data_IF_491687679290
#
_entry.id   IF_491687679290
#
_cell.length_a   1.000
_cell.length_b   1.000
_cell.length_c   1.000
_cell.angle_alpha   90.00
_cell.angle_beta   90.00
_cell.angle_gamma   90.00
#
_symmetry.space_group_name_H-M   'P 1'
#
loop_
_entity.id
_entity.type
_entity.pdbx_description
1 polymer ?
#
# COMPACT_ATOMS: atom_id res chain seq x y z
N UNK A 1 42.27 85.26 37.76
CA UNK A 1 41.77 84.80 36.71
C UNK A 1 42.00 83.52 35.70
N UNK A 2 41.71 82.57 36.07
CA UNK A 2 42.21 80.99 35.80
C UNK A 2 40.98 80.00 36.41
N UNK A 3 40.45 79.47 35.56
CA UNK A 3 39.60 78.51 35.49
C UNK A 3 39.85 77.27 35.07
N UNK A 4 40.09 76.19 36.14
CA UNK A 4 40.60 75.04 36.21
C UNK A 4 39.42 74.23 35.80
N UNK A 5 39.58 73.27 34.55
CA UNK A 5 38.48 72.63 34.64
C UNK A 5 38.83 70.93 34.26
N UNK A 6 38.31 70.74 35.48
CA UNK A 6 38.72 68.81 35.67
C UNK A 6 37.75 68.07 34.88
N UNK A 7 38.58 67.17 34.39
CA UNK A 7 37.81 66.14 33.24
C UNK A 7 38.11 65.01 34.05
N UNK A 8 36.93 64.56 34.68
CA UNK A 8 36.35 63.22 35.11
C UNK A 8 36.43 62.16 34.11
N UNK A 9 37.30 61.32 34.20
CA UNK A 9 37.46 59.95 33.51
C UNK A 9 36.72 59.32 34.11
N UNK A 10 35.19 58.41 33.32
CA UNK A 10 34.60 57.35 33.87
C UNK A 10 35.01 56.28 33.26
N UNK A 11 35.28 55.28 33.82
CA UNK A 11 35.63 53.71 33.52
C UNK A 11 34.65 53.21 33.76
N UNK A 12 33.91 52.60 32.40
CA UNK A 12 32.85 51.51 32.28
C UNK A 12 33.75 50.29 32.19
N UNK A 13 33.54 49.42 33.12
CA UNK A 13 33.78 48.19 33.87
C UNK A 13 32.40 47.38 32.18
N UNK A 14 32.99 46.93 31.54
CA UNK A 14 32.27 46.16 30.34
C UNK A 14 32.20 44.85 30.87
N UNK A 15 31.24 44.26 31.42
CA UNK A 15 31.01 42.63 32.23
C UNK A 15 30.95 41.97 31.05
N UNK A 16 31.64 41.03 30.86
CA UNK A 16 31.36 39.84 29.40
C UNK A 16 31.00 38.45 30.19
N UNK A 17 29.40 38.87 30.13
CA UNK A 17 28.33 37.54 30.75
C UNK A 17 28.71 36.56 30.15
N UNK A 18 29.66 35.39 30.13
CA UNK A 18 29.91 34.21 29.30
C UNK A 18 28.42 33.81 29.54
N UNK A 19 27.67 33.41 28.34
CA UNK A 19 26.30 32.35 28.39
C UNK A 19 27.19 30.83 28.63
N UNK A 20 26.95 30.43 29.93
CA UNK A 20 27.10 29.20 29.79
C UNK A 20 26.03 28.29 29.10
N UNK A 21 26.39 27.74 28.41
CA UNK A 21 25.41 26.94 27.47
C UNK A 21 25.40 25.24 28.28
N UNK A 22 24.18 25.19 29.04
CA UNK A 22 24.33 23.09 29.51
C UNK A 22 24.52 22.68 27.94
N UNK A 23 25.56 22.13 28.21
CA UNK A 23 25.53 20.74 27.05
C UNK A 23 24.76 20.05 27.45
N UNK A 24 23.59 19.88 27.15
CA UNK A 24 22.73 18.68 26.77
C UNK A 24 23.83 17.30 26.75
N UNK A 25 23.93 16.45 27.55
CA UNK A 25 24.86 15.25 26.99
C UNK A 25 23.46 14.07 26.74
N UNK A 26 23.26 14.41 25.58
CA UNK A 26 22.47 13.18 24.42
C UNK A 26 23.17 11.94 25.29
N UNK A 27 23.02 11.21 26.14
CA UNK A 27 23.09 9.79 26.39
C UNK A 27 22.67 8.91 25.22
N UNK A 28 23.46 8.49 23.85
CA UNK A 28 22.70 7.73 23.04
C UNK A 28 22.87 6.28 24.11
N UNK A 29 21.83 5.56 23.91
CA UNK A 29 21.84 4.15 24.45
C UNK A 29 22.98 3.49 23.80
N UNK A 30 23.81 2.81 25.30
CA UNK A 30 24.88 1.83 23.95
C UNK A 30 23.94 1.03 23.25
N UNK A 31 24.35 0.22 22.11
CA UNK A 31 23.68 -0.90 21.62
C UNK A 31 24.65 -2.04 22.67
N UNK A 32 23.88 -2.77 23.08
CA UNK A 32 24.23 -3.97 23.77
C UNK A 32 25.56 -5.29 23.38
N UNK A 33 26.68 -5.16 23.69
CA UNK A 33 27.66 -5.58 23.84
C UNK A 33 27.59 -7.16 23.77
N UNK A 34 28.00 -7.17 22.37
CA UNK A 34 27.91 -9.05 22.50
C UNK A 34 27.85 -10.16 20.92
N UNK A 35 27.61 -10.79 20.84
CA UNK A 35 27.20 -11.62 19.67
C UNK A 35 26.18 -11.12 19.78
N UNK A 36 25.97 -10.39 18.00
CA UNK A 36 25.16 -9.95 17.23
C UNK A 36 24.53 -10.77 16.24
N UNK A 37 23.58 -11.85 16.01
CA UNK A 37 23.10 -12.46 15.14
C UNK A 37 21.57 -12.27 14.45
N UNK A 38 21.05 -12.75 13.29
CA UNK A 38 20.28 -12.47 12.59
C UNK A 38 19.84 -13.58 11.85
N UNK A 39 18.48 -14.47 12.07
CA UNK A 39 17.63 -15.44 11.78
C UNK A 39 16.26 -15.12 11.18
N UNK A 40 16.33 -15.90 10.27
CA UNK A 40 15.03 -16.10 9.20
C UNK A 40 14.43 -17.24 9.29
N UNK A 41 13.15 -17.29 9.31
CA UNK A 41 12.23 -18.43 9.01
C UNK A 41 11.14 -18.41 7.89
N UNK A 42 10.72 -19.22 7.57
CA UNK A 42 9.85 -18.80 6.63
C UNK A 42 8.88 -20.50 6.90
N UNK A 43 7.66 -19.86 6.29
CA UNK A 43 6.19 -21.11 6.79
C UNK A 43 5.50 -20.76 5.23
N UNK A 44 5.28 -22.16 5.10
CA UNK A 44 4.27 -22.00 3.76
C UNK A 44 3.15 -22.46 4.57
N UNK A 45 1.99 -22.71 3.81
CA UNK A 45 0.37 -23.36 3.76
C UNK A 45 -0.45 -22.67 2.74
N UNK A 46 -0.94 -23.59 2.30
CA UNK A 46 -2.37 -23.19 1.76
C UNK A 46 -3.16 -22.52 1.91
N UNK A 47 -3.46 -21.52 1.12
CA UNK A 47 -4.52 -20.86 1.59
C UNK A 47 -5.81 -21.33 1.61
N UNK A 48 -6.54 -20.41 1.92
CA UNK A 48 -8.48 -20.43 2.69
C UNK A 48 -9.16 -19.84 2.15
N UNK A 49 -8.66 -18.17 2.11
CA UNK A 49 -9.56 -17.56 1.46
C UNK A 49 -9.16 -16.85 0.39
N UNK A 50 -9.74 -16.84 -0.85
CA UNK A 50 -9.41 -15.58 -2.12
C UNK A 50 -10.10 -13.87 -1.69
N UNK A 51 -9.38 -12.82 -2.15
CA UNK A 51 -9.68 -12.18 -2.25
C UNK A 51 -9.68 -10.88 -3.63
N UNK A 52 -10.86 -10.38 -3.62
CA UNK A 52 -10.86 -9.77 -5.00
C UNK A 52 -11.74 -8.72 -4.81
N UNK A 53 -11.08 -7.40 -5.33
CA UNK A 53 -12.43 -6.20 -5.28
C UNK A 53 -13.11 -6.07 -6.56
N UNK A 54 -14.28 -6.26 -6.95
CA UNK A 54 -15.52 -5.79 -7.66
C UNK A 54 -15.63 -4.67 -7.78
N UNK A 55 -16.27 -3.68 -9.13
CA UNK A 55 -16.37 -2.53 -9.14
C UNK A 55 -17.34 -2.56 -10.04
N UNK A 56 -18.07 -0.80 -10.13
CA UNK A 56 -19.08 -0.18 -11.10
C UNK A 56 -18.32 1.16 -11.21
N UNK A 57 -18.34 1.28 -12.17
CA UNK A 57 -17.47 2.62 -12.93
C UNK A 57 -18.84 3.17 -13.68
N UNK A 58 -19.25 4.41 -13.78
CA UNK A 58 -20.15 4.90 -14.33
C UNK A 58 -20.37 6.36 -14.44
N UNK A 59 -19.75 6.50 -16.00
CA UNK A 59 -20.16 8.19 -16.52
C UNK A 59 -21.30 9.05 -16.85
N UNK A 60 -21.67 9.86 -16.42
CA UNK A 60 -22.86 10.08 -16.69
C UNK A 60 -22.74 11.59 -17.13
N UNK A 61 -23.63 12.56 -17.56
CA UNK A 61 -23.69 14.06 -17.80
C UNK A 61 -24.30 14.87 -16.30
N UNK A 62 -24.72 14.37 -15.25
CA UNK A 62 -24.74 15.04 -14.09
C UNK A 62 -24.58 13.92 -12.69
N UNK A 63 -24.23 14.65 -11.92
CA UNK A 63 -23.73 14.44 -10.42
C UNK A 63 -24.98 12.80 -10.20
N UNK A 64 -26.21 13.14 -10.60
CA UNK A 64 -27.21 12.56 -9.53
C UNK A 64 -27.49 11.55 -10.55
N UNK A 65 -27.29 11.51 -11.57
CA UNK A 65 -27.37 10.21 -12.97
C UNK A 65 -26.29 9.27 -12.17
N UNK A 66 -25.21 9.69 -12.82
CA UNK A 66 -23.92 8.68 -11.91
C UNK A 66 -24.05 8.00 -10.53
N UNK A 67 -24.87 8.28 -9.71
CA UNK A 67 -24.97 8.13 -8.50
C UNK A 67 -25.86 7.32 -8.41
N UNK A 68 -27.35 7.28 -9.19
CA UNK A 68 -28.37 6.68 -9.47
C UNK A 68 -28.16 5.25 -10.37
N UNK A 69 -27.31 5.28 -10.98
CA UNK A 69 -26.68 4.27 -12.19
C UNK A 69 -25.83 3.22 -11.27
N UNK A 70 -24.82 4.20 -10.70
CA UNK A 70 -23.43 3.29 -10.43
C UNK A 70 -24.32 2.67 -8.60
N UNK A 71 -25.36 3.54 -7.93
CA UNK A 71 -25.92 2.74 -6.87
C UNK A 71 -26.95 1.21 -7.29
N UNK A 72 -27.57 1.70 -8.24
CA UNK A 72 -28.37 0.77 -9.22
C UNK A 72 -27.73 -0.74 -9.00
N UNK A 73 -26.39 -0.36 -10.04
CA UNK A 73 -25.63 -1.58 -10.94
C UNK A 73 -24.80 -2.26 -9.66
N UNK A 74 -24.67 -1.50 -8.82
CA UNK A 74 -23.91 -2.20 -7.46
C UNK A 74 -24.42 -2.83 -6.33
N UNK A 75 -26.23 -2.24 -6.36
CA UNK A 75 -26.78 -3.25 -5.67
C UNK A 75 -27.59 -4.68 -6.52
N UNK A 76 -27.10 -5.00 -7.66
CA UNK A 76 -27.16 -5.77 -8.42
C UNK A 76 -26.42 -6.96 -8.13
N UNK A 77 -24.67 -6.23 -8.33
CA UNK A 77 -23.34 -6.92 -7.99
C UNK A 77 -23.58 -7.56 -6.75
N UNK A 78 -24.02 -6.63 -4.98
CA UNK A 78 -23.92 -7.50 -4.17
C UNK A 78 -25.00 -8.73 -3.77
N UNK A 79 -26.72 -8.51 -4.56
CA UNK A 79 -27.62 -9.09 -4.48
C UNK A 79 -27.01 -10.37 -5.22
N UNK A 80 -26.28 -10.75 -6.75
CA UNK A 80 -26.16 -11.69 -7.08
C UNK A 80 -24.77 -12.98 -6.63
N UNK A 81 -23.89 -11.81 -5.36
CA UNK A 81 -22.93 -12.45 -4.68
C UNK A 81 -23.52 -12.97 -3.47
N UNK A 82 -24.18 -12.56 -2.74
CA UNK A 82 -25.26 -12.72 -1.38
C UNK A 82 -26.27 -14.30 -2.23
N UNK A 83 -26.78 -14.14 -3.28
CA UNK A 83 -26.97 -15.64 -4.43
C UNK A 83 -25.84 -16.57 -4.00
N UNK A 84 -25.14 -16.35 -4.29
CA UNK A 84 -23.83 -17.20 -4.11
C UNK A 84 -23.18 -18.05 -2.99
N UNK A 85 -24.05 -17.41 -2.12
CA UNK A 85 -23.66 -17.58 -0.51
C UNK A 85 -22.63 -16.80 0.22
N UNK A 86 -22.18 -15.87 -0.47
CA UNK A 86 -21.32 -14.88 -0.11
C UNK A 86 -21.90 -13.93 1.25
N UNK A 87 -21.03 -14.37 2.18
CA UNK A 87 -22.34 -13.35 3.96
C UNK A 87 -21.65 -12.00 3.52
N UNK A 88 -22.70 -11.17 4.29
CA UNK A 88 -22.45 -9.81 3.94
C UNK A 88 -21.66 -9.42 4.37
N UNK A 89 -21.02 -10.17 6.14
CA UNK A 89 -19.42 -10.00 6.60
C UNK A 89 -18.64 -9.75 5.77
N UNK A 90 -18.62 -10.70 4.66
CA UNK A 90 -17.05 -11.08 3.87
C UNK A 90 -17.44 -9.86 2.50
N UNK A 91 -18.74 -9.02 2.54
CA UNK A 91 -18.47 -8.07 1.23
C UNK A 91 -18.44 -6.53 2.11
N UNK A 92 -17.29 -5.96 1.32
CA UNK A 92 -17.02 -4.36 1.99
C UNK A 92 -16.93 -3.75 1.05
N UNK A 93 -17.64 -2.45 1.31
CA UNK A 93 -16.58 -1.17 0.09
C UNK A 93 -16.00 -0.79 0.62
N UNK A 94 -15.01 -0.89 -0.26
CA UNK A 94 -13.08 -0.25 -0.17
C UNK A 94 -13.56 1.21 -0.85
N UNK A 95 -13.98 1.40 -2.15
CA UNK A 95 -13.87 3.20 -2.70
C UNK A 95 -15.14 3.07 -3.06
N UNK A 96 -15.20 4.98 -2.95
CA UNK A 96 -16.50 5.24 -3.46
C UNK A 96 -16.04 6.99 -3.57
N UNK A 97 -15.92 6.93 -4.92
CA UNK A 97 -15.48 8.13 -5.26
C UNK A 97 -16.31 8.86 -6.80
N UNK A 98 -16.93 10.22 -6.74
CA UNK A 98 -17.31 11.03 -7.77
C UNK A 98 -16.48 11.90 -7.77
N UNK A 99 -16.20 11.93 -9.63
CA UNK A 99 -15.43 13.34 -9.94
C UNK A 99 -16.20 13.73 -11.06
N UNK A 100 -15.76 15.33 -11.11
CA UNK A 100 -15.87 15.73 -12.61
C UNK A 100 -14.49 16.05 -13.30
N UNK A 101 -15.00 14.91 -14.69
CA UNK A 101 -13.96 15.02 -15.64
C UNK A 101 -14.04 15.85 -16.31
N UNK A 102 -13.14 17.02 -17.24
CA UNK A 102 -13.28 17.34 -18.13
C UNK A 102 -12.71 16.39 -19.69
N UNK A 103 -13.39 16.43 -20.48
CA UNK A 103 -13.04 15.87 -21.83
C UNK A 103 -11.52 16.57 -22.44
N UNK A 104 -10.67 16.07 -22.63
CA UNK A 104 -9.59 16.56 -23.55
C UNK A 104 -9.95 17.58 -24.53
N UNK A 105 -9.84 18.53 -24.70
CA UNK A 105 -10.08 19.17 -25.68
C UNK A 105 -8.98 18.46 -26.69
N UNK A 106 -9.68 18.17 -27.82
CA UNK A 106 -9.51 17.68 -29.08
C UNK A 106 -9.65 18.85 -29.92
N UNK A 107 -8.46 18.89 -30.78
CA UNK A 107 -8.83 20.10 -31.50
C UNK A 107 -9.24 19.68 -32.55
N UNK A 108 -10.89 19.96 -33.05
CA UNK A 108 -11.24 19.04 -34.41
C UNK A 108 -10.47 18.76 -35.28
N UNK A 109 -10.01 17.55 -35.35
CA UNK A 109 -9.34 16.46 -36.71
C UNK A 109 -10.25 17.06 -37.50
N UNK A 110 -9.41 17.60 -38.81
CA UNK A 110 -10.22 17.84 -40.23
C UNK A 110 -10.38 15.78 -40.62
N UNK A 111 -11.60 16.01 -40.23
CA UNK A 111 -11.89 14.17 -41.45
C UNK A 111 -11.85 14.75 -43.00
N UNK A 112 -10.73 14.02 -43.16
CA UNK A 112 -10.51 13.67 -44.49
C UNK A 112 -10.65 14.70 -45.67
N UNK A 113 -9.51 15.23 -45.55
CA UNK A 113 -8.96 15.95 -46.86
C UNK A 113 -8.03 15.25 -47.44
N UNK A 114 -8.54 14.30 -47.98
CA UNK A 114 -8.43 13.08 -48.99
C UNK A 114 -9.56 13.04 -50.00
N UNK A 115 -9.99 13.99 -50.91
CA UNK A 115 -10.13 13.57 -52.04
C UNK A 115 -11.57 15.17 -52.03
N UNK A 116 -11.12 16.18 -51.52
CA UNK A 116 -11.82 17.01 -52.42
C UNK A 116 -11.44 18.00 -53.73
N UNK A 117 -11.53 18.57 -55.02
CA UNK A 117 -11.27 18.68 -55.86
C UNK A 117 -10.76 20.87 -55.27
N UNK A 118 -10.34 21.14 -55.21
CA UNK A 118 -9.49 22.86 -55.14
C UNK A 118 -10.66 23.63 -55.57
N UNK A 119 -11.99 23.53 -54.73
CA UNK A 119 -12.58 25.08 -55.12
C UNK A 119 -13.15 25.11 -54.40
N UNK A 120 -12.83 26.25 -53.21
CA UNK A 120 -13.47 26.81 -52.24
C UNK A 120 -12.36 27.18 -51.23
N UNK A 121 -12.07 28.32 -51.09
CA UNK A 121 -11.17 28.96 -49.78
C UNK A 121 -12.35 29.09 -48.52
N UNK A 122 -12.99 28.28 -47.72
CA UNK A 122 -13.58 28.54 -46.77
C UNK A 122 -12.72 29.54 -45.82
N UNK A 123 -13.01 30.63 -45.24
CA UNK A 123 -12.28 31.47 -44.73
C UNK A 123 -12.30 30.92 -43.43
N UNK A 124 -10.81 30.12 -42.40
CA UNK A 124 -11.14 29.85 -41.18
C UNK A 124 -11.85 30.25 -40.35
N UNK A 125 -12.62 29.48 -40.00
CA UNK A 125 -13.73 30.25 -38.49
C UNK A 125 -13.10 30.52 -37.60
N UNK A 126 -13.08 31.41 -36.93
CA UNK A 126 -12.50 31.06 -35.64
C UNK A 126 -13.15 30.25 -34.51
N UNK A 127 -12.32 29.41 -33.77
CA UNK A 127 -12.94 28.98 -32.92
C UNK A 127 -13.87 29.27 -31.93
N UNK A 128 -15.22 28.59 -32.03
CA UNK A 128 -16.01 29.33 -31.27
C UNK A 128 -15.45 29.67 -29.56
N UNK A 129 -15.75 30.94 -29.14
CA UNK A 129 -14.99 31.53 -28.17
C UNK A 129 -15.48 30.85 -26.89
N UNK A 130 -17.05 30.33 -27.39
CA UNK A 130 -17.92 30.13 -26.01
C UNK A 130 -18.44 28.49 -25.91
N UNK A 131 -17.07 27.33 -26.26
CA UNK A 131 -17.87 26.23 -25.85
C UNK A 131 -17.13 26.01 -24.68
N UNK A 132 -18.18 25.82 -23.28
CA UNK A 132 -18.07 25.13 -22.19
C UNK A 132 -17.44 24.37 -22.44
N UNK A 133 -16.27 24.24 -21.45
CA UNK A 133 -15.35 22.89 -21.03
C UNK A 133 -16.45 21.95 -20.85
N UNK A 134 -16.43 21.06 -21.97
CA UNK A 134 -17.88 19.78 -21.61
C UNK A 134 -16.74 18.80 -20.96
N UNK A 135 -17.76 18.18 -19.95
CA UNK A 135 -17.19 17.00 -19.05
C UNK A 135 -18.35 15.92 -18.38
N UNK A 136 -17.87 14.55 -18.09
CA UNK A 136 -18.99 14.14 -17.38
C UNK A 136 -18.38 13.74 -15.73
N UNK A 137 -19.23 13.26 -15.15
CA UNK A 137 -19.03 12.75 -13.76
C UNK A 137 -18.64 11.35 -14.19
N UNK A 138 -17.45 11.30 -13.23
CA UNK A 138 -17.53 9.41 -13.45
C UNK A 138 -17.33 9.14 -11.50
N UNK A 139 -18.26 8.32 -11.43
CA UNK A 139 -18.20 7.34 -10.65
C UNK A 139 -17.46 5.91 -10.39
N UNK A 140 -16.94 5.96 -9.54
CA UNK A 140 -16.29 4.75 -8.84
C UNK A 140 -17.03 3.82 -7.77
N UNK A 141 -17.18 3.20 -7.87
CA UNK A 141 -17.70 2.02 -6.58
C UNK A 141 -17.17 0.68 -6.17
N UNK A 142 -16.47 0.23 -5.28
CA UNK A 142 -15.52 -0.49 -5.35
C UNK A 142 -16.08 -1.43 -4.01
N UNK A 143 -16.73 -2.93 -4.33
CA UNK A 143 -16.47 -3.74 -3.02
C UNK A 143 -15.19 -4.71 -3.15
N UNK A 144 -14.83 -5.01 -2.06
CA UNK A 144 -13.78 -5.97 -1.38
C UNK A 144 -14.71 -7.42 -1.30
N UNK A 145 -14.52 -8.13 -1.72
CA UNK A 145 -15.14 -9.68 -1.49
C UNK A 145 -14.19 -10.69 -1.23
N UNK A 146 -14.48 -11.47 0.17
CA UNK A 146 -13.84 -12.33 0.61
C UNK A 146 -14.46 -13.96 0.31
N UNK A 147 -13.76 -14.50 -0.27
CA UNK A 147 -14.21 -15.97 -0.62
C UNK A 147 -13.73 -16.82 0.02
N UNK A 148 -14.65 -17.65 1.04
CA UNK A 148 -13.87 -18.14 1.89
C UNK A 148 -13.69 -19.94 1.24
N UNK A 149 -15.03 -20.34 0.01
CA UNK A 149 -14.65 -21.56 -0.74
C UNK A 149 -14.44 -21.16 -1.98
N UNK A 150 -12.63 -21.78 -1.90
CA UNK A 150 -11.82 -20.87 -2.73
C UNK A 150 -12.30 -21.97 -4.39
N UNK A 151 -13.47 -22.93 -4.32
CA UNK A 151 -13.70 -23.37 -5.48
C UNK A 151 -14.98 -22.74 -6.55
N UNK A 152 -15.38 -21.72 -5.88
CA UNK A 152 -16.23 -20.28 -6.06
C UNK A 152 -15.72 -19.02 -6.84
N UNK A 153 -14.72 -19.17 -6.55
CA UNK A 153 -14.04 -17.71 -7.17
C UNK A 153 -14.39 -17.75 -8.47
N UNK A 154 -14.03 -18.57 -9.78
CA UNK A 154 -14.88 -18.53 -10.67
C UNK A 154 -15.95 -18.01 -10.99
N UNK A 155 -16.56 -18.16 -10.04
CA UNK A 155 -18.45 -18.29 -9.93
C UNK A 155 -18.86 -16.90 -9.88
N UNK A 156 -18.14 -16.44 -8.96
CA UNK A 156 -17.79 -15.23 -8.27
C UNK A 156 -17.58 -13.71 -9.25
N UNK A 157 -16.29 -14.52 -10.00
CA UNK A 157 -16.30 -13.38 -10.91
C UNK A 157 -17.16 -13.33 -12.25
N UNK A 158 -17.80 -14.42 -12.49
CA UNK A 158 -18.78 -14.63 -13.50
C UNK A 158 -20.55 -13.71 -13.52
N UNK A 159 -20.58 -14.12 -11.66
CA UNK A 159 -21.78 -13.63 -11.46
C UNK A 159 -21.89 -11.95 -11.42
N UNK A 160 -20.36 -11.69 -10.98
CA UNK A 160 -20.08 -9.72 -10.86
C UNK A 160 -20.28 -9.44 -12.10
N UNK A 161 -19.83 -10.09 -12.80
CA UNK A 161 -19.65 -9.48 -14.44
C UNK A 161 -21.03 -9.66 -15.24
N UNK A 162 -22.39 -10.70 -14.58
CA UNK A 162 -23.29 -10.79 -15.46
C UNK A 162 -24.25 -10.07 -14.74
N UNK A 163 -24.09 -9.27 -13.97
CA UNK A 163 -24.31 -8.01 -12.86
C UNK A 163 -24.06 -6.69 -13.11
N UNK A 164 -23.19 -6.44 -14.53
CA UNK A 164 -23.19 -5.35 -14.68
C UNK A 164 -21.40 -5.05 -13.71
N UNK A 165 -21.02 -6.23 -13.10
CA UNK A 165 -19.55 -5.26 -12.43
C UNK A 165 -18.68 -5.13 -13.94
N UNK A 166 -17.75 -3.70 -14.07
CA UNK A 166 -17.57 -3.71 -14.70
C UNK A 166 -15.72 -3.20 -15.12
N UNK A 167 -15.53 -3.14 -13.37
CA UNK A 167 -14.48 -3.09 -12.87
C UNK A 167 -13.89 -4.10 -11.87
N UNK A 168 -12.80 -4.42 -12.54
CA UNK A 168 -12.10 -5.40 -10.90
C UNK A 168 -10.77 -5.92 -10.97
N UNK A 169 -10.25 -5.59 -10.19
CA UNK A 169 -9.10 -5.85 -9.81
C UNK A 169 -8.41 -6.86 -8.69
N UNK A 170 -7.60 -7.66 -9.57
CA UNK A 170 -6.90 -8.75 -9.01
C UNK A 170 -7.73 -9.75 -8.32
N UNK A 171 -6.52 -10.88 -8.28
CA UNK A 171 -7.21 -11.65 -6.77
C UNK A 171 -6.28 -12.33 -6.39
N UNK A 172 -6.12 -12.01 -4.80
CA UNK A 172 -5.47 -13.05 -3.99
C UNK A 172 -5.48 -14.09 -3.08
N UNK A 173 -5.23 -15.03 -3.36
CA UNK A 173 -4.65 -15.72 -2.42
C UNK A 173 -4.49 -15.53 -0.78
N UNK A 174 -4.91 -16.01 0.32
CA UNK A 174 -4.66 -15.77 1.24
C UNK A 174 -4.87 -16.39 2.62
N UNK A 175 -4.93 -16.49 3.61
CA UNK A 175 -5.35 -17.01 4.82
C UNK A 175 -6.15 -16.24 5.53
N UNK A 176 -7.20 -16.40 6.33
CA UNK A 176 -8.11 -15.72 6.95
C UNK A 176 -7.35 -15.30 8.22
N UNK A 177 -6.77 -16.56 8.68
CA UNK A 177 -5.97 -17.00 10.03
C UNK A 177 -4.46 -16.91 10.00
N UNK A 178 -3.47 -16.66 9.98
CA UNK A 178 -1.90 -16.62 9.76
C UNK A 178 -1.44 -16.55 11.07
N UNK A 179 -2.14 -16.73 12.15
CA UNK A 179 -1.04 -16.61 13.44
C UNK A 179 -0.57 -18.34 13.79
N UNK A 180 -0.92 -19.48 13.08
CA UNK A 180 -0.06 -20.35 12.93
C UNK A 180 1.05 -20.64 12.27
N UNK A 181 0.99 -19.90 10.81
CA UNK A 181 1.77 -19.98 10.35
C UNK A 181 3.34 -19.28 10.42
N UNK A 182 2.84 -17.95 11.07
CA UNK A 182 3.86 -16.55 11.87
C UNK A 182 4.71 -17.59 13.09
N UNK A 183 3.70 -18.05 13.94
CA UNK A 183 4.26 -18.98 14.75
C UNK A 183 5.08 -19.83 14.49
N UNK A 184 4.96 -20.77 13.35
CA UNK A 184 5.95 -21.53 12.74
C UNK A 184 6.79 -20.77 12.75
N UNK A 185 6.78 -19.69 11.29
CA UNK A 185 8.43 -19.31 10.93
C UNK A 185 8.71 -18.38 11.93
N UNK A 186 8.33 -17.91 13.16
CA UNK A 186 9.15 -17.40 13.82
C UNK A 186 9.96 -18.37 15.01
N UNK A 187 9.22 -19.52 15.23
CA UNK A 187 10.06 -20.43 15.47
C UNK A 187 11.61 -21.08 14.70
N UNK A 188 11.55 -21.16 13.66
CA UNK A 188 12.23 -21.69 12.66
C UNK A 188 13.46 -20.32 12.72
N UNK A 189 12.46 -18.58 12.55
CA UNK A 189 14.05 -17.16 12.47
C UNK A 189 14.38 -17.33 14.09
N UNK A 190 14.13 -18.24 15.03
CA UNK A 190 14.71 -18.34 16.55
C UNK A 190 15.99 -18.97 16.50
N UNK A 191 15.64 -20.95 15.53
CA UNK A 191 16.29 -21.39 15.88
C UNK A 191 17.44 -21.37 14.65
N UNK A 192 17.21 -20.29 13.58
CA UNK A 192 18.15 -20.11 12.60
C UNK A 192 18.91 -18.89 13.20
N UNK A 193 18.95 -17.83 13.95
CA UNK A 193 19.56 -17.21 15.06
C UNK A 193 20.32 -17.99 15.91
N UNK A 194 20.04 -19.15 16.87
CA UNK A 194 20.45 -19.63 18.12
C UNK A 194 21.94 -20.60 16.90
N UNK A 195 21.65 -21.18 15.88
CA UNK A 195 22.50 -21.70 15.11
C UNK A 195 23.49 -20.77 14.82
N UNK A 196 22.92 -20.11 13.95
CA UNK A 196 24.32 -19.14 13.41
C UNK A 196 25.62 -18.45 14.81
N UNK A 197 24.25 -17.78 15.99
CA UNK A 197 25.23 -17.59 17.19
C UNK A 197 26.27 -18.28 17.75
N UNK A 198 25.83 -19.98 17.62
CA UNK A 198 26.67 -21.12 17.92
C UNK A 198 28.00 -21.17 16.99
N UNK A 199 27.86 -21.23 15.93
CA UNK A 199 28.60 -20.85 14.83
C UNK A 199 29.72 -20.01 15.42
N UNK A 200 29.53 -18.81 15.16
CA UNK A 200 29.95 -17.44 15.50
C UNK A 200 31.08 -17.91 17.00
N UNK A 201 30.34 -18.23 17.53
CA UNK A 201 30.67 -18.65 18.77
C UNK A 201 32.21 -19.50 18.54
N UNK A 202 31.76 -21.04 17.98
CA UNK A 202 33.26 -21.85 17.86
C UNK A 202 33.91 -20.89 16.84
N UNK A 203 34.05 -20.44 15.62
CA UNK A 203 34.89 -19.95 15.40
C UNK A 203 35.29 -18.77 15.90
N UNK A 204 35.15 -18.14 16.52
CA UNK A 204 36.22 -17.09 17.26
C UNK A 204 36.67 -17.39 18.57
N UNK A 205 36.23 -18.90 19.12
CA UNK A 205 36.69 -18.85 20.14
C UNK A 205 35.88 -18.31 21.83
N UNK A 206 34.54 -17.62 21.91
CA UNK A 206 34.16 -16.97 22.63
C UNK A 206 33.03 -17.98 23.03
N UNK A 207 32.88 -17.74 24.30
CA UNK A 207 31.74 -18.28 24.97
C UNK A 207 29.91 -17.63 25.02
N UNK A 208 29.16 -17.95 24.75
CA UNK A 208 27.95 -17.82 24.54
C UNK A 208 27.46 -17.31 25.87
N UNK A 209 27.07 -16.68 26.11
CA UNK A 209 26.12 -16.09 27.48
C UNK A 209 24.93 -15.98 26.92
N UNK A 210 23.79 -15.21 28.01
CA UNK A 210 22.49 -15.29 27.97
C UNK A 210 22.16 -14.48 26.91
N UNK A 211 20.81 -14.39 26.51
CA UNK A 211 19.86 -13.07 25.67
C UNK A 211 20.17 -12.22 26.38
N UNK A 212 20.43 -11.22 25.82
CA UNK A 212 20.42 -9.96 26.37
C UNK A 212 19.70 -8.45 25.87
N UNK A 213 19.51 -8.85 24.59
CA UNK A 213 18.17 -7.94 23.52
C UNK A 213 18.12 -9.23 22.28
N UNK A 214 16.72 -9.24 22.13
CA UNK A 214 15.71 -10.11 20.98
C UNK A 214 14.83 -8.43 20.26
N UNK A 215 15.18 -8.35 19.17
CA UNK A 215 14.32 -7.69 18.26
C UNK A 215 13.81 -8.39 17.15
N UNK A 216 12.54 -8.39 17.40
CA UNK A 216 11.65 -8.62 15.97
C UNK A 216 11.06 -7.93 15.36
N UNK A 217 11.62 -8.32 13.83
CA UNK A 217 10.80 -7.64 12.43
C UNK A 217 9.32 -7.79 11.99
N UNK A 218 8.96 -7.31 11.81
CA UNK A 218 7.29 -7.47 11.60
C UNK A 218 7.10 -8.21 10.63
N UNK A 219 6.88 -9.62 10.65
CA UNK A 219 6.59 -10.36 9.31
C UNK A 219 6.48 -9.94 8.12
N UNK A 220 6.78 -9.99 7.31
CA UNK A 220 6.77 -9.53 5.79
C UNK A 220 5.46 -10.49 5.27
N UNK A 221 4.47 -10.60 5.43
CA UNK A 221 2.38 -10.80 5.14
C UNK A 221 3.33 -11.41 3.59
N UNK A 222 2.62 -12.85 3.21
CA UNK A 222 2.68 -13.00 1.59
C UNK A 222 2.58 -11.83 0.71
N UNK A 223 3.61 -12.05 0.14
CA UNK A 223 3.12 -10.96 -1.53
C UNK A 223 2.33 -11.85 -2.00
N UNK A 224 0.36 -11.14 -2.25
CA UNK A 224 0.05 -11.69 -2.87
C UNK A 224 0.17 -11.77 -4.48
N UNK A 225 0.08 -13.12 -4.81
CA UNK A 225 0.49 -13.71 -6.53
C UNK A 225 -1.01 -12.89 -6.65
N UNK A 226 -0.76 -11.54 -7.40
CA UNK A 226 -1.79 -10.94 -7.73
C UNK A 226 -2.13 -11.68 -9.68
N UNK A 227 -3.09 -12.10 -9.81
CA UNK A 227 -3.59 -12.54 -10.77
C UNK A 227 -4.46 -11.14 -11.70
N UNK A 228 -4.46 -10.62 -12.96
CA UNK A 228 -4.97 -10.01 -13.66
C UNK A 228 -6.32 -10.46 -14.41
N UNK A 229 -7.28 -9.96 -14.03
CA UNK A 229 -8.93 -9.99 -14.41
C UNK A 229 -9.10 -10.60 -15.95
N UNK A 230 -7.58 -10.35 -16.95
CA UNK A 230 -8.06 -10.58 -18.21
C UNK A 230 -8.06 -12.33 -18.47
N UNK A 231 -7.14 -12.74 -17.50
CA UNK A 231 -7.35 -14.43 -17.12
C UNK A 231 -8.29 -15.22 -16.95
N UNK A 232 -9.49 -14.66 -15.92
CA UNK A 232 -10.68 -14.94 -15.07
C UNK A 232 -11.89 -15.18 -16.11
N UNK A 233 -11.74 -14.58 -17.60
CA UNK A 233 -12.81 -14.28 -18.52
C UNK A 233 -12.61 -15.51 -19.23
N UNK A 234 -11.35 -16.33 -19.53
CA UNK A 234 -10.74 -17.40 -20.31
C UNK A 234 -11.35 -18.60 -19.90
N UNK A 235 -12.32 -18.80 -18.94
CA UNK A 235 -12.50 -20.08 -17.94
C UNK A 235 -10.92 -20.81 -17.39
N UNK A 236 -9.63 -20.54 -17.24
CA UNK A 236 -8.81 -20.78 -16.87
C UNK A 236 -8.57 -21.13 -15.51
N UNK A 237 -8.39 -22.30 -15.39
CA UNK A 237 -7.94 -22.77 -13.96
C UNK A 237 -7.24 -21.99 -13.15
N UNK A 238 -7.48 -21.84 -12.05
CA UNK A 238 -6.92 -20.41 -10.97
C UNK A 238 -5.71 -21.45 -10.26
N UNK A 239 -4.77 -21.57 -10.12
CA UNK A 239 -4.01 -22.36 -9.36
C UNK A 239 -3.30 -21.27 -8.18
N UNK A 240 -3.88 -22.12 -7.26
CA UNK A 240 -4.22 -21.37 -5.62
C UNK A 240 -2.33 -21.20 -5.10
N UNK A 241 -1.57 -21.91 -5.46
CA UNK A 241 0.08 -21.49 -5.29
C UNK A 241 0.23 -22.14 -3.46
N UNK A 242 0.94 -21.22 -2.81
CA UNK A 242 0.81 -21.55 -1.36
C UNK A 242 1.14 -20.16 -0.80
N UNK A 243 0.98 -20.01 0.54
CA UNK A 243 0.87 -18.63 1.33
C UNK A 243 2.43 -18.96 2.06
N UNK A 244 3.13 -17.81 1.75
CA UNK A 244 4.48 -18.43 2.50
C UNK A 244 4.67 -16.90 3.67
N UNK A 245 4.91 -17.17 4.84
CA UNK A 245 5.31 -15.86 5.45
C UNK A 245 6.75 -16.29 6.27
N UNK A 246 7.49 -14.99 5.97
CA UNK A 246 8.68 -15.18 6.15
C UNK A 246 8.80 -14.25 7.50
N UNK A 247 9.63 -14.44 8.69
CA UNK A 247 9.91 -13.56 9.83
C UNK A 247 11.25 -13.94 9.93
N UNK A 248 11.36 -12.61 10.70
CA UNK A 248 13.08 -11.91 10.78
C UNK A 248 12.93 -12.17 12.56
N UNK A 249 14.71 -11.89 13.27
CA UNK A 249 14.90 -12.17 14.85
C UNK A 249 16.02 -11.43 14.76
N UNK A 250 16.07 -10.48 15.49
CA UNK A 250 17.82 -10.59 15.92
C UNK A 250 18.20 -10.37 17.21
N UNK A 251 19.40 -11.28 17.36
CA UNK A 251 19.04 -11.58 18.92
C UNK A 251 20.68 -11.39 19.41
N UNK A 252 20.80 -11.02 20.74
CA UNK A 252 22.02 -10.04 20.74
C UNK A 252 22.49 -10.68 21.98
N UNK A 253 23.49 -11.75 22.36
CA UNK A 253 24.00 -12.61 23.27
C UNK A 253 25.17 -11.96 23.98
N UNK A 254 25.02 -12.13 25.60
CA UNK A 254 26.61 -12.04 26.15
C UNK A 254 27.56 -12.70 25.60
N UNK A 255 28.77 -12.24 25.63
CA UNK A 255 30.15 -13.29 25.06
C UNK A 255 30.85 -13.11 27.10
N UNK A 256 31.59 -14.27 27.24
CA UNK A 256 32.02 -14.78 28.24
C UNK A 256 34.04 -14.73 27.46
N UNK A 257 34.88 -14.12 27.86
CA UNK A 257 36.32 -15.15 27.39
C UNK A 257 36.18 -15.73 28.23
N UNK A 258 37.21 -17.07 27.70
CA UNK A 258 37.46 -18.36 28.15
C UNK A 258 38.87 -17.89 28.78
#
# INVERSE_FOLDING_TARGET
MHKHYSLLYFIGSLGLLACVHPRSIVLSPTAPEGVRVYGVGEAAGAPDVARTQLGVEVRAATAEQAVADGSQRMAAVLAALKQLGIPEADLRTSQYSLSYELEPNQPPQPLAAAQAPAQAAAKPQPPAADAKPRGHYHLTNTVTVTIRDLSKVGRVLQAAADADANSAYGISFDLDDDAKLVLEARKLAIADAQHSAEELAKLTGVELGEVVSITEEEPQGAQPNTYSLAAAQANVPVEHGEVTIRYGVQLVYATHRK
#
